data_IF_934266900703
#
_entry.id   IF_934266900703
#
_cell.length_a   1.000
_cell.length_b   1.000
_cell.length_c   1.000
_cell.angle_alpha   90.00
_cell.angle_beta   90.00
_cell.angle_gamma   90.00
#
_symmetry.space_group_name_H-M   'P 1'
#
loop_
_entity.id
_entity.type
_entity.pdbx_description
1 polymer ?
#
# COMPACT_ATOMS: atom_id res chain seq x y z
N UNK A 1 -17.05 -72.98 -57.79
CA UNK A 1 -16.89 -71.92 -57.68
C UNK A 1 -15.95 -71.08 -58.22
N UNK A 2 -16.21 -70.15 -59.75
CA UNK A 2 -15.31 -69.53 -60.36
C UNK A 2 -14.86 -68.22 -59.76
N UNK A 3 -13.55 -67.72 -58.92
CA UNK A 3 -13.61 -66.45 -58.51
C UNK A 3 -13.50 -65.56 -59.55
N UNK A 4 -14.02 -64.41 -60.10
CA UNK A 4 -13.92 -63.49 -60.86
C UNK A 4 -12.17 -62.94 -60.84
N UNK A 5 -11.39 -62.90 -61.52
CA UNK A 5 -9.93 -62.53 -61.25
C UNK A 5 -9.43 -61.04 -61.46
N UNK A 6 -10.51 -60.45 -62.52
CA UNK A 6 -10.65 -59.12 -62.70
C UNK A 6 -11.05 -58.66 -61.48
N UNK A 7 -11.74 -58.80 -60.66
CA UNK A 7 -12.15 -57.71 -59.61
C UNK A 7 -11.70 -58.05 -58.65
N UNK A 8 -10.48 -59.08 -58.10
CA UNK A 8 -9.05 -59.48 -57.32
C UNK A 8 -8.07 -58.29 -57.31
N UNK A 9 -7.56 -57.97 -59.11
CA UNK A 9 -6.95 -57.40 -59.63
C UNK A 9 -7.50 -55.48 -59.33
N UNK A 10 -8.47 -55.23 -59.56
CA UNK A 10 -9.06 -54.11 -59.06
C UNK A 10 -8.77 -53.68 -57.52
N UNK A 11 -9.34 -54.89 -56.74
CA UNK A 11 -9.14 -54.56 -55.18
C UNK A 11 -7.46 -54.30 -54.91
N UNK A 12 -6.56 -55.35 -55.40
CA UNK A 12 -5.49 -55.29 -55.32
C UNK A 12 -4.53 -53.42 -55.92
N UNK A 13 -5.31 -53.13 -57.14
CA UNK A 13 -4.57 -51.51 -57.22
C UNK A 13 -5.56 -50.86 -56.54
N UNK A 14 -6.31 -50.84 -56.01
CA UNK A 14 -6.80 -49.71 -55.24
C UNK A 14 -6.12 -49.95 -54.14
N UNK A 15 -5.46 -51.15 -53.14
CA UNK A 15 -5.25 -51.42 -52.17
C UNK A 15 -3.35 -50.77 -52.09
N UNK A 16 -3.06 -50.95 -53.33
CA UNK A 16 -1.57 -50.59 -54.04
C UNK A 16 -1.52 -48.92 -53.72
N UNK A 17 -2.22 -47.95 -54.56
CA UNK A 17 -2.20 -47.09 -54.26
C UNK A 17 -2.65 -46.19 -52.50
N UNK A 18 -3.22 -46.93 -51.61
CA UNK A 18 -3.52 -46.21 -50.26
C UNK A 18 -2.19 -46.53 -49.81
N UNK A 19 -1.48 -47.02 -50.04
CA UNK A 19 0.17 -47.51 -49.18
C UNK A 19 1.02 -46.91 -49.66
N UNK A 20 1.03 -46.06 -50.79
CA UNK A 20 2.19 -44.99 -51.51
C UNK A 20 1.79 -43.88 -50.88
N UNK A 21 0.78 -43.44 -50.38
CA UNK A 21 0.49 -42.06 -49.56
C UNK A 21 1.21 -41.97 -48.14
N UNK A 22 2.77 -42.38 -48.51
CA UNK A 22 3.48 -42.08 -47.11
C UNK A 22 3.33 -40.90 -46.48
N UNK A 23 2.91 -40.74 -45.55
CA UNK A 23 3.19 -39.69 -43.95
C UNK A 23 4.47 -38.75 -44.54
N UNK A 24 4.31 -37.82 -45.00
CA UNK A 24 5.48 -36.40 -45.38
C UNK A 24 5.38 -36.71 -44.18
N UNK A 25 6.70 -36.71 -43.09
CA UNK A 25 7.56 -36.05 -41.89
C UNK A 25 7.20 -34.74 -42.10
N UNK A 26 6.58 -34.45 -41.16
CA UNK A 26 6.81 -32.88 -41.07
C UNK A 26 7.80 -32.49 -40.52
N UNK A 27 8.60 -31.14 -41.40
CA UNK A 27 10.07 -30.88 -40.96
C UNK A 27 9.78 -30.33 -39.76
N UNK A 28 11.10 -30.52 -39.01
CA UNK A 28 11.45 -30.46 -37.52
C UNK A 28 10.89 -28.79 -37.49
N UNK A 29 10.28 -28.35 -36.54
CA UNK A 29 9.61 -27.30 -35.91
C UNK A 29 10.78 -27.12 -35.32
N UNK A 30 11.19 -25.72 -35.74
CA UNK A 30 12.35 -24.91 -35.38
C UNK A 30 12.44 -23.52 -34.60
N UNK A 31 12.75 -23.67 -33.68
CA UNK A 31 12.07 -22.48 -32.75
C UNK A 31 13.96 -21.12 -32.85
N UNK A 32 13.27 -19.53 -32.79
CA UNK A 32 14.29 -18.90 -32.54
C UNK A 32 15.26 -19.06 -31.42
N UNK A 33 16.82 -19.04 -31.65
CA UNK A 33 17.29 -18.76 -30.54
C UNK A 33 17.74 -17.45 -30.04
N UNK A 34 17.64 -17.16 -28.16
CA UNK A 34 18.32 -15.88 -28.38
C UNK A 34 19.40 -16.13 -27.40
N UNK A 35 20.59 -14.97 -27.02
CA UNK A 35 21.48 -15.50 -26.54
C UNK A 35 21.57 -13.82 -25.97
N UNK A 36 21.62 -13.68 -24.76
CA UNK A 36 21.88 -12.49 -23.98
C UNK A 36 23.40 -12.43 -24.05
N UNK A 37 24.09 -10.94 -23.93
CA UNK A 37 25.00 -10.79 -23.66
C UNK A 37 25.42 -9.75 -22.44
N UNK A 38 24.15 -8.93 -22.80
CA UNK A 38 24.09 -8.08 -21.27
C UNK A 38 22.38 -8.30 -21.11
N UNK A 39 22.23 -7.34 -19.94
CA UNK A 39 23.15 -7.68 -18.74
C UNK A 39 23.65 -9.17 -18.34
N UNK A 40 24.61 -9.08 -17.83
CA UNK A 40 25.27 -10.50 -16.92
C UNK A 40 24.17 -11.31 -16.28
N UNK A 41 24.53 -12.22 -16.28
CA UNK A 41 23.97 -12.79 -15.16
C UNK A 41 24.26 -12.81 -13.60
N UNK A 42 22.89 -12.40 -12.81
CA UNK A 42 22.78 -12.04 -11.10
C UNK A 42 23.34 -9.88 -11.31
N UNK A 43 24.06 -9.42 -12.20
CA UNK A 43 24.40 -7.99 -12.15
C UNK A 43 23.30 -7.20 -11.48
N UNK A 44 23.36 -6.20 -10.69
CA UNK A 44 22.36 -5.61 -9.80
C UNK A 44 22.89 -3.79 -10.02
N UNK A 45 21.42 -3.57 -10.01
CA UNK A 45 21.12 -2.62 -10.30
C UNK A 45 20.22 -1.57 -9.23
N UNK A 46 20.03 -0.71 -9.25
CA UNK A 46 19.62 0.66 -8.22
C UNK A 46 18.79 1.23 -8.77
N UNK A 47 17.40 1.26 -8.09
CA UNK A 47 16.40 2.49 -8.86
C UNK A 47 16.38 3.50 -8.48
N UNK A 48 16.28 5.01 -9.05
CA UNK A 48 15.88 4.62 -10.41
C UNK A 48 17.40 4.36 -11.39
N UNK A 49 17.24 3.53 -12.03
CA UNK A 49 18.26 2.89 -12.76
C UNK A 49 18.06 2.97 -14.48
N UNK A 50 19.12 2.69 -15.58
CA UNK A 50 18.78 2.55 -16.78
C UNK A 50 19.82 0.82 -16.86
N UNK A 51 18.82 -0.02 -17.54
CA UNK A 51 19.47 -1.34 -18.08
C UNK A 51 20.11 -1.80 -19.39
N UNK A 52 21.59 -1.64 -19.83
CA UNK A 52 21.92 -1.70 -21.48
C UNK A 52 21.50 -3.47 -21.64
N UNK A 53 21.22 -3.54 -22.74
CA UNK A 53 20.74 -4.71 -23.42
C UNK A 53 21.32 -5.26 -24.56
N UNK A 54 22.40 -6.16 -24.60
CA UNK A 54 22.77 -6.52 -25.84
C UNK A 54 22.76 -7.91 -25.71
N UNK A 55 21.60 -8.10 -26.69
CA UNK A 55 21.33 -9.63 -27.19
C UNK A 55 21.11 -9.93 -28.43
N UNK A 56 21.45 -11.31 -28.92
CA UNK A 56 21.49 -11.64 -30.37
C UNK A 56 20.42 -12.74 -30.47
N UNK A 57 19.39 -12.51 -31.73
CA UNK A 57 18.06 -13.61 -32.07
C UNK A 57 18.80 -14.36 -33.52
N UNK A 58 18.69 -15.39 -33.47
CA UNK A 58 18.84 -16.13 -34.75
C UNK A 58 17.93 -17.10 -34.99
N UNK A 59 17.63 -16.92 -36.31
CA UNK A 59 16.11 -18.08 -36.97
C UNK A 59 16.48 -18.20 -38.58
N UNK A 60 16.11 -19.74 -38.82
CA UNK A 60 15.92 -19.82 -39.73
C UNK A 60 15.05 -18.91 -40.90
N UNK A 61 14.04 -18.00 -40.31
CA UNK A 61 13.07 -17.44 -40.72
C UNK A 61 12.48 -16.31 -40.17
N UNK A 62 12.05 -15.37 -40.88
CA UNK A 62 12.33 -14.03 -40.28
C UNK A 62 11.45 -14.03 -38.92
N UNK A 63 11.94 -12.86 -38.09
CA UNK A 63 11.73 -13.06 -36.51
C UNK A 63 10.38 -11.65 -36.47
N UNK A 64 9.32 -12.72 -36.47
CA UNK A 64 8.14 -11.52 -36.56
C UNK A 64 7.75 -10.07 -35.54
N UNK A 65 8.53 -10.68 -34.36
CA UNK A 65 8.27 -9.71 -33.14
C UNK A 65 9.60 -10.18 -31.78
N UNK A 66 10.03 -9.20 -31.41
CA UNK A 66 10.58 -9.38 -30.19
C UNK A 66 10.31 -8.44 -28.61
N UNK A 67 10.02 -8.84 -27.48
CA UNK A 67 9.37 -8.32 -26.51
C UNK A 67 10.47 -8.02 -25.28
N UNK A 68 10.98 -7.20 -24.73
CA UNK A 68 11.87 -6.95 -23.68
C UNK A 68 11.02 -6.46 -22.66
N UNK A 69 10.98 -6.63 -20.67
CA UNK A 69 10.44 -6.24 -20.28
C UNK A 69 11.38 -6.91 -19.13
N UNK A 70 11.55 -6.41 -18.16
CA UNK A 70 11.66 -6.92 -16.27
C UNK A 70 10.39 -7.54 -16.33
N UNK A 71 10.91 -8.62 -15.57
CA UNK A 71 9.49 -9.22 -14.91
C UNK A 71 9.92 -9.49 -13.45
N UNK A 72 8.78 -9.79 -12.49
CA UNK A 72 9.41 -10.34 -11.37
C UNK A 72 9.60 -12.43 -11.21
N UNK A 73 9.72 -12.78 -10.03
CA UNK A 73 9.70 -13.89 -9.88
C UNK A 73 8.78 -14.66 -10.47
N UNK A 74 7.24 -14.10 -9.93
CA UNK A 74 6.29 -14.96 -10.51
C UNK A 74 5.97 -14.09 -12.23
N UNK A 75 6.82 -13.70 -12.98
CA UNK A 75 7.29 -13.86 -14.59
C UNK A 75 6.17 -12.54 -14.35
N UNK A 76 5.50 -11.79 -13.97
CA UNK A 76 4.94 -10.35 -14.31
C UNK A 76 5.48 -9.20 -13.80
N UNK A 77 5.41 -8.34 -15.41
CA UNK A 77 6.20 -7.18 -15.96
C UNK A 77 6.37 -6.20 -14.92
N UNK A 78 7.41 -5.98 -14.36
CA UNK A 78 7.38 -4.38 -13.87
C UNK A 78 8.13 -3.82 -14.44
N UNK A 79 8.08 -3.30 -15.78
CA UNK A 79 8.24 -2.22 -16.23
C UNK A 79 7.47 -2.61 -17.68
N UNK A 80 6.79 -1.60 -18.61
CA UNK A 80 6.56 -1.47 -19.42
C UNK A 80 7.03 -2.37 -21.02
N UNK A 81 6.16 -3.70 -21.02
CA UNK A 81 6.89 -4.17 -22.62
C UNK A 81 6.99 -3.69 -23.32
N UNK A 82 8.50 -3.39 -24.04
CA UNK A 82 8.85 -2.97 -25.34
C UNK A 82 8.91 -4.10 -26.47
N UNK A 83 8.26 -3.66 -27.64
CA UNK A 83 8.16 -4.71 -28.75
C UNK A 83 9.45 -4.10 -29.83
N UNK A 84 9.39 -5.02 -30.79
CA UNK A 84 10.25 -4.66 -31.95
C UNK A 84 10.18 -5.44 -32.80
N UNK A 85 9.77 -5.12 -33.85
CA UNK A 85 9.20 -5.98 -35.12
C UNK A 85 10.70 -6.49 -36.36
N UNK A 86 11.55 -7.20 -36.42
CA UNK A 86 12.59 -6.83 -37.13
C UNK A 86 12.74 -7.77 -38.72
N UNK A 87 11.77 -8.23 -38.47
CA UNK A 87 11.09 -8.95 -40.23
C UNK A 87 12.62 -9.73 -40.66
N UNK A 88 13.36 -10.10 -39.63
CA UNK A 88 14.57 -10.58 -40.37
C UNK A 88 14.75 -12.05 -39.69
N UNK A 89 16.02 -12.70 -40.17
CA UNK A 89 16.39 -13.89 -39.37
C UNK A 89 17.73 -13.80 -38.35
N UNK A 90 18.62 -12.78 -39.04
CA UNK A 90 19.60 -12.85 -37.25
C UNK A 90 19.25 -11.20 -36.91
N UNK A 91 18.47 -10.80 -35.89
CA UNK A 91 18.68 -9.22 -35.19
C UNK A 91 19.55 -8.97 -33.63
N UNK A 92 20.33 -8.13 -33.78
CA UNK A 92 20.72 -7.72 -32.72
C UNK A 92 20.03 -7.21 -32.39
N UNK A 93 20.07 -6.93 -30.53
CA UNK A 93 19.12 -5.82 -30.15
C UNK A 93 20.34 -5.15 -29.19
N UNK A 94 20.29 -4.01 -29.22
CA UNK A 94 21.36 -2.92 -28.67
C UNK A 94 20.10 -1.71 -27.83
N UNK A 95 19.43 -1.77 -27.00
CA UNK A 95 18.42 -1.07 -26.28
C UNK A 95 18.28 -0.85 -24.58
N UNK A 96 18.17 -0.02 -24.63
CA UNK A 96 18.23 0.29 -22.18
C UNK A 96 16.50 0.37 -22.30
N UNK A 97 16.24 -0.69 -21.25
CA UNK A 97 15.34 -0.22 -20.01
C UNK A 97 15.27 0.86 -19.12
N UNK A 98 14.66 1.79 -18.89
CA UNK A 98 14.62 2.53 -17.73
C UNK A 98 13.79 1.88 -16.45
N UNK A 99 14.26 1.55 -15.25
CA UNK A 99 13.91 1.40 -14.09
C UNK A 99 13.71 2.34 -13.50
N UNK A 100 12.44 3.09 -13.13
CA UNK A 100 12.32 3.92 -12.57
C UNK A 100 10.65 4.05 -11.76
N UNK A 101 10.02 2.97 -11.38
CA UNK A 101 9.34 2.98 -10.07
C UNK A 101 9.99 2.53 -9.18
N UNK A 102 9.78 3.62 -8.18
CA UNK A 102 9.96 3.33 -6.81
C UNK A 102 9.23 2.11 -5.59
N UNK A 103 7.81 1.70 -6.63
CA UNK A 103 7.47 0.63 -5.99
C UNK A 103 7.82 -1.27 -6.13
N UNK A 104 9.34 -0.93 -6.91
CA UNK A 104 9.39 -2.04 -6.95
C UNK A 104 10.86 -2.56 -5.66
N UNK A 105 10.43 -3.24 -5.20
CA UNK A 105 11.19 -3.73 -3.82
C UNK A 105 12.34 -4.37 -3.79
N UNK A 106 13.50 -4.75 -2.89
CA UNK A 106 14.66 -5.34 -3.40
C UNK A 106 14.57 -7.13 -3.59
N UNK A 107 15.59 -7.14 -4.76
CA UNK A 107 15.17 -8.78 -4.68
C UNK A 107 15.61 -9.38 -6.27
N UNK A 108 15.38 -10.16 -6.53
CA UNK A 108 16.02 -10.79 -7.85
C UNK A 108 14.70 -10.74 -8.69
N UNK A 109 15.37 -10.46 -9.90
CA UNK A 109 14.31 -10.25 -11.31
C UNK A 109 15.15 -10.53 -12.48
N UNK A 110 13.82 -10.67 -13.32
CA UNK A 110 14.30 -11.29 -14.53
C UNK A 110 14.64 -10.39 -16.02
N UNK A 111 15.40 -9.97 -17.11
CA UNK A 111 15.44 -9.64 -18.15
C UNK A 111 14.10 -10.47 -18.62
N UNK A 112 13.21 -10.65 -19.15
CA UNK A 112 12.60 -11.25 -19.81
C UNK A 112 12.56 -10.72 -21.33
N UNK A 113 13.34 -11.88 -22.70
CA UNK A 113 13.22 -11.41 -23.93
C UNK A 113 12.61 -12.78 -24.40
N UNK A 114 11.30 -12.32 -25.25
CA UNK A 114 10.68 -13.64 -26.26
C UNK A 114 10.55 -12.84 -27.37
N UNK A 115 11.11 -14.10 -28.33
CA UNK A 115 11.07 -13.80 -30.02
C UNK A 115 10.08 -14.40 -30.15
N UNK A 116 9.33 -14.67 -31.61
CA UNK A 116 8.87 -15.32 -32.66
C UNK A 116 9.37 -15.18 -33.80
N UNK A 117 8.80 -16.66 -34.86
CA UNK A 117 9.08 -16.25 -36.03
C UNK A 117 7.15 -16.46 -36.72
N UNK A 118 6.30 -16.31 -35.97
CA UNK A 118 4.97 -15.94 -36.46
C UNK A 118 4.37 -17.11 -35.58
N UNK A 119 4.96 -18.28 -35.95
CA UNK A 119 4.44 -19.91 -35.98
C UNK A 119 4.71 -20.60 -34.39
N UNK A 120 5.69 -20.41 -33.92
CA UNK A 120 7.03 -20.16 -32.71
C UNK A 120 7.52 -19.11 -31.65
N UNK A 121 7.87 -19.66 -30.87
CA UNK A 121 8.41 -18.76 -29.54
C UNK A 121 9.42 -19.13 -28.75
N UNK A 122 10.18 -18.42 -28.63
CA UNK A 122 10.94 -18.76 -27.49
C UNK A 122 11.41 -17.48 -26.53
N UNK A 123 11.97 -17.91 -25.36
CA UNK A 123 11.92 -17.09 -24.26
C UNK A 123 13.59 -17.19 -23.57
N UNK A 124 13.86 -16.22 -23.42
CA UNK A 124 15.58 -16.24 -22.44
C UNK A 124 14.85 -15.44 -21.43
N UNK A 125 15.57 -15.71 -20.33
CA UNK A 125 15.69 -15.34 -19.25
C UNK A 125 17.02 -15.00 -18.45
N UNK A 126 17.39 -13.18 -18.18
CA UNK A 126 18.65 -13.20 -17.25
C UNK A 126 18.14 -13.05 -15.86
N UNK A 127 18.61 -13.32 -14.99
CA UNK A 127 18.51 -13.12 -13.30
C UNK A 127 19.42 -11.96 -13.16
N UNK A 128 18.96 -10.98 -12.70
CA UNK A 128 19.07 -9.72 -12.29
C UNK A 128 18.80 -9.45 -10.56
N UNK A 129 19.73 -8.53 -10.20
CA UNK A 129 19.03 -8.10 -8.91
C UNK A 129 19.03 -6.73 -8.57
N UNK A 130 17.72 -6.18 -7.70
CA UNK A 130 17.28 -4.99 -7.82
C UNK A 130 17.28 -4.41 -6.67
N UNK A 131 18.15 -3.15 -6.33
CA UNK A 131 17.95 -2.19 -4.82
C UNK A 131 16.64 -1.51 -5.37
N UNK A 132 15.83 -1.69 -4.20
CA UNK A 132 14.79 -0.52 -4.39
C UNK A 132 15.14 1.00 -3.68
N UNK A 133 14.58 1.84 -4.64
CA UNK A 133 14.94 3.04 -3.63
C UNK A 133 14.88 3.42 -2.31
N UNK A 134 15.93 4.02 -1.88
CA UNK A 134 15.79 4.52 -0.45
C UNK A 134 14.62 5.07 -0.10
N UNK A 135 13.87 4.55 1.40
CA UNK A 135 12.40 5.20 1.57
C UNK A 135 13.50 6.24 2.78
N UNK A 136 13.20 7.88 2.43
CA UNK A 136 13.37 9.08 2.54
C UNK A 136 12.03 10.01 3.29
N UNK A 137 12.34 10.49 4.26
CA UNK A 137 11.33 11.14 4.64
C UNK A 137 11.71 12.59 4.23
N UNK A 138 10.28 13.11 2.93
CA UNK A 138 10.59 14.08 1.89
C UNK A 138 9.95 15.32 2.72
N UNK A 139 9.20 15.61 3.16
CA UNK A 139 8.59 16.57 3.80
C UNK A 139 7.16 15.91 4.90
N UNK A 140 6.87 17.40 5.65
CA UNK A 140 5.96 17.39 7.03
C UNK A 140 4.76 17.77 6.37
N UNK A 141 3.73 17.47 6.17
CA UNK A 141 2.31 18.41 6.31
C UNK A 141 1.84 18.86 7.78
N UNK A 142 2.03 20.02 7.88
CA UNK A 142 1.25 20.40 8.74
C UNK A 142 -0.14 20.92 8.67
N UNK A 143 -1.00 20.53 9.21
CA UNK A 143 -2.46 21.01 8.92
C UNK A 143 -2.95 22.06 10.12
N UNK A 144 -3.26 22.84 10.28
CA UNK A 144 -3.57 23.91 11.23
C UNK A 144 -4.97 24.24 10.80
N UNK A 145 -5.69 24.73 11.96
CA UNK A 145 -7.71 25.56 11.44
C UNK A 145 -7.26 27.07 12.03
N UNK A 146 -7.46 27.92 11.43
CA UNK A 146 -7.36 29.06 11.93
C UNK A 146 -8.90 29.33 13.16
N UNK A 147 -9.11 30.68 13.03
CA UNK A 147 -10.14 31.27 14.11
C UNK A 147 -11.59 31.53 13.45
N UNK A 148 -11.59 31.00 12.45
CA UNK A 148 -12.80 31.54 11.17
C UNK A 148 -13.18 30.08 10.35
N UNK A 149 -12.23 28.95 11.19
CA UNK A 149 -12.45 27.62 10.57
C UNK A 149 -12.10 26.97 9.42
N UNK A 150 -11.52 27.60 8.92
CA UNK A 150 -10.49 27.34 7.22
C UNK A 150 -9.55 26.50 8.11
N UNK A 151 -9.03 25.78 7.51
CA UNK A 151 -7.38 25.06 7.57
C UNK A 151 -6.20 25.56 6.81
N UNK A 152 -5.76 25.67 7.13
CA UNK A 152 -4.38 26.15 6.43
C UNK A 152 -3.18 24.34 6.27
N UNK A 153 -2.43 24.23 4.99
CA UNK A 153 -1.71 23.35 4.78
C UNK A 153 -0.63 23.80 4.28
N UNK A 154 0.42 23.52 5.05
CA UNK A 154 1.98 24.03 4.78
C UNK A 154 2.62 22.80 4.86
N UNK A 155 3.75 22.87 4.11
CA UNK A 155 4.75 21.62 4.15
C UNK A 155 5.52 22.15 5.09
N UNK A 156 6.45 21.27 5.65
CA UNK A 156 7.48 21.45 7.00
C UNK A 156 8.83 21.00 6.54
N UNK A 157 10.05 21.83 6.88
CA UNK A 157 10.81 20.85 5.88
C UNK A 157 11.79 20.33 7.30
N UNK A 158 13.07 19.07 7.27
CA UNK A 158 13.58 18.62 8.40
C UNK A 158 14.34 19.63 9.11
N UNK A 159 14.25 20.89 8.73
CA UNK A 159 15.13 22.08 9.25
C UNK A 159 13.68 22.34 10.55
N UNK A 160 12.77 22.35 10.35
CA UNK A 160 11.26 22.45 10.70
C UNK A 160 10.75 24.01 10.20
N UNK A 161 11.37 24.17 9.06
CA UNK A 161 10.70 25.71 8.16
C UNK A 161 9.24 25.33 7.73
N UNK A 162 8.45 26.33 7.64
CA UNK A 162 7.20 26.08 6.97
C UNK A 162 7.14 26.70 5.91
N UNK A 163 6.06 26.09 5.04
CA UNK A 163 6.06 26.64 3.83
C UNK A 163 4.36 26.21 3.06
N UNK A 164 4.17 27.20 3.07
CA UNK A 164 2.28 27.75 2.88
C UNK A 164 2.08 26.49 1.37
N UNK A 165 1.35 25.82 1.50
CA UNK A 165 0.88 25.07 -0.26
C UNK A 165 -0.34 25.79 -0.07
N UNK A 166 -1.70 25.50 0.76
CA UNK A 166 -2.71 25.87 0.48
C UNK A 166 -3.77 25.83 1.39
N UNK A 167 -5.07 26.40 0.73
CA UNK A 167 -6.30 26.71 2.15
C UNK A 167 -7.15 26.01 1.44
N UNK A 168 -8.21 25.08 2.63
CA UNK A 168 -9.18 24.52 2.58
C UNK A 168 -10.47 24.95 3.18
N UNK A 169 -11.61 25.53 2.50
CA UNK A 169 -12.79 25.75 3.65
C UNK A 169 -13.59 24.28 3.89
N UNK A 170 -13.24 23.87 5.31
CA UNK A 170 -13.14 22.77 5.92
C UNK A 170 -14.01 22.30 7.05
N UNK A 171 -14.63 21.59 7.92
CA UNK A 171 -14.49 21.71 9.42
C UNK A 171 -13.79 20.34 9.95
N UNK A 172 -13.05 20.14 9.03
CA UNK A 172 -11.60 18.93 9.19
C UNK A 172 -12.40 17.86 10.25
N UNK A 173 -11.58 16.65 9.49
CA UNK A 173 -11.96 15.63 10.05
C UNK A 173 -11.04 14.69 10.33
N UNK A 174 -10.33 14.58 9.20
CA UNK A 174 -8.98 13.33 8.82
C UNK A 174 -8.41 14.04 7.93
N UNK A 175 -7.16 13.73 7.77
CA UNK A 175 -6.15 13.62 6.37
C UNK A 175 -5.42 12.42 6.39
N UNK A 176 -4.88 12.12 5.12
CA UNK A 176 -3.90 10.75 4.73
C UNK A 176 -3.54 11.22 3.48
N UNK A 177 -2.39 10.55 3.43
CA UNK A 177 -1.50 10.77 2.08
C UNK A 177 -1.12 9.29 1.51
N UNK A 178 -1.06 9.71 -0.05
CA UNK A 178 -0.71 8.83 -1.10
C UNK A 178 0.58 9.20 -1.72
N UNK A 179 2.02 8.71 -1.05
CA UNK A 179 2.87 9.76 -1.24
C UNK A 179 3.33 9.11 -3.18
N UNK A 180 3.14 8.04 -3.47
CA UNK A 180 3.58 7.51 -4.69
C UNK A 180 2.60 8.57 -5.72
N UNK A 181 1.51 8.58 -5.59
CA UNK A 181 0.55 9.11 -6.98
C UNK A 181 0.73 11.26 -5.83
N UNK A 182 1.27 11.14 -5.28
CA UNK A 182 1.54 12.69 -4.52
C UNK A 182 -0.09 13.50 -4.17
N UNK A 183 -0.53 12.27 -3.59
CA UNK A 183 -2.24 12.91 -3.59
C UNK A 183 -2.33 13.13 -1.70
N UNK A 184 -3.05 14.33 -1.39
CA UNK A 184 -3.63 14.61 -0.02
C UNK A 184 -4.86 14.69 -0.22
N UNK A 185 -5.39 13.58 0.71
CA UNK A 185 -6.88 13.22 1.33
C UNK A 185 -7.02 13.82 2.37
N UNK A 186 -8.05 14.70 2.36
CA UNK A 186 -8.66 15.17 3.07
C UNK A 186 -10.18 15.18 3.28
N UNK A 187 -10.77 15.08 4.92
CA UNK A 187 -12.28 15.03 5.24
C UNK A 187 -12.94 15.90 5.91
N UNK A 188 -13.44 16.54 5.88
CA UNK A 188 -14.39 16.88 6.66
C UNK A 188 -14.76 16.19 7.95
N UNK A 189 -15.38 16.59 9.14
CA UNK A 189 -16.13 15.57 10.02
C UNK A 189 -17.40 15.81 9.60
N UNK A 190 -18.14 16.94 9.46
CA UNK A 190 -19.46 16.65 9.95
C UNK A 190 -20.40 17.07 8.00
N UNK A 191 -20.00 18.26 8.22
CA UNK A 191 -20.80 18.70 7.26
C UNK A 191 -19.28 19.17 5.29
N UNK A 192 -18.38 18.84 5.71
CA UNK A 192 -17.41 19.55 4.26
C UNK A 192 -16.68 18.25 3.59
N UNK A 193 -16.58 17.99 2.58
CA UNK A 193 -16.69 17.06 1.62
C UNK A 193 -14.86 16.51 2.17
N UNK A 194 -15.19 15.39 1.39
CA UNK A 194 -13.45 14.47 0.92
C UNK A 194 -13.26 15.51 -0.09
N UNK A 195 -11.78 16.00 0.12
CA UNK A 195 -10.98 16.31 -1.03
C UNK A 195 -9.76 15.23 -1.06
N UNK A 196 -9.68 15.32 -2.86
CA UNK A 196 -8.14 15.02 -2.91
C UNK A 196 -7.10 16.25 -3.80
N UNK A 197 -6.61 16.57 -3.09
CA UNK A 197 -5.75 17.69 -3.44
C UNK A 197 -4.24 16.98 -4.30
N UNK A 198 -4.08 17.09 -5.05
CA UNK A 198 -2.35 17.08 -5.76
C UNK A 198 -1.33 18.12 -5.04
N UNK A 199 -0.74 17.64 -3.99
CA UNK A 199 0.36 18.69 -3.60
C UNK A 199 1.57 18.83 -4.44
N UNK A 200 2.09 18.35 -5.54
CA UNK A 200 2.62 19.08 -6.43
C UNK A 200 2.30 19.85 -7.71
N UNK A 201 1.26 19.34 -8.25
CA UNK A 201 0.51 20.12 -8.90
C UNK A 201 -0.03 21.56 -8.53
N UNK A 202 -0.40 21.47 -7.00
CA UNK A 202 -1.11 22.25 -6.23
C UNK A 202 -2.51 22.45 -6.88
N UNK A 203 -3.08 21.30 -6.93
CA UNK A 203 -4.71 21.83 -7.68
C UNK A 203 -5.73 20.89 -6.54
N UNK A 204 -6.81 20.89 -6.65
CA UNK A 204 -7.69 19.93 -6.11
C UNK A 204 -8.15 18.96 -7.67
N UNK A 205 -7.68 17.57 -7.53
CA UNK A 205 -7.89 16.81 -8.68
C UNK A 205 -9.54 16.36 -8.72
N UNK A 206 -10.22 16.29 -7.41
CA UNK A 206 -11.69 16.15 -7.60
C UNK A 206 -12.40 16.16 -5.50
N UNK A 207 -13.59 16.61 -5.46
CA UNK A 207 -14.14 16.33 -4.22
C UNK A 207 -15.26 15.12 -4.73
N UNK A 208 -15.71 14.61 -3.05
CA UNK A 208 -16.68 13.80 -3.19
C UNK A 208 -17.48 14.68 -1.98
N UNK A 209 -18.66 15.35 -1.98
CA UNK A 209 -19.84 16.25 -1.23
C UNK A 209 -20.26 15.16 -0.55
N UNK A 210 -20.77 15.05 1.03
CA UNK A 210 -21.62 14.71 2.10
C UNK A 210 -23.01 14.68 1.73
N UNK A 211 -23.51 13.58 1.83
CA UNK A 211 -25.10 13.27 2.06
C UNK A 211 -26.16 13.35 3.21
N UNK A 212 -25.11 13.35 4.38
CA UNK A 212 -25.72 13.35 5.64
C UNK A 212 -26.01 14.67 5.91
N UNK A 213 -26.68 14.66 7.52
CA UNK A 213 -27.50 16.16 8.20
C UNK A 213 -26.98 15.58 9.46
N UNK A 214 -25.79 16.70 9.49
CA UNK A 214 -25.73 17.30 11.33
C UNK A 214 -26.64 17.03 12.19
N UNK A 215 -26.76 16.93 13.44
CA UNK A 215 -25.46 16.96 13.94
C UNK A 215 -24.43 16.18 14.18
N UNK A 216 -24.51 15.19 13.42
CA UNK A 216 -23.64 13.74 13.56
C UNK A 216 -22.48 13.48 12.84
N UNK A 217 -21.49 12.82 13.20
CA UNK A 217 -20.26 13.08 12.53
C UNK A 217 -20.56 12.27 11.24
N UNK A 218 -20.23 12.27 9.81
CA UNK A 218 -20.62 11.96 8.40
C UNK A 218 -19.16 10.78 8.11
N UNK A 219 -18.46 11.83 8.45
CA UNK A 219 -16.40 10.43 8.70
C UNK A 219 -16.53 10.31 9.79
N UNK A 220 -15.59 9.29 9.75
CA UNK A 220 -15.35 8.88 11.13
C UNK A 220 -13.62 8.37 11.28
N UNK A 221 -13.35 8.28 9.75
CA UNK A 221 -12.04 7.68 9.53
C UNK A 221 -11.46 7.96 8.30
N UNK A 222 -9.89 8.29 8.02
CA UNK A 222 -9.61 7.80 6.61
C UNK A 222 -8.16 7.65 6.56
N UNK A 223 -7.85 6.50 5.83
CA UNK A 223 -7.11 5.57 5.31
C UNK A 223 -6.90 5.81 3.83
N UNK A 224 -5.24 6.31 3.68
CA UNK A 224 -4.74 5.39 2.26
C UNK A 224 -4.10 4.10 2.67
N UNK A 225 -4.71 3.21 1.45
CA UNK A 225 -4.14 1.43 1.68
C UNK A 225 -4.37 1.52 0.06
N UNK A 226 -2.93 0.76 -0.27
CA UNK A 226 -2.70 0.77 -1.56
C UNK A 226 -3.50 1.60 -2.80
N UNK A 227 -3.01 2.65 -2.67
CA UNK A 227 -2.93 4.16 -3.66
C UNK A 227 -4.98 3.85 -3.44
N UNK A 228 -5.56 3.47 -2.78
CA UNK A 228 -6.82 3.83 -2.46
C UNK A 228 -6.90 4.44 -1.47
N UNK A 229 -8.13 5.63 -1.36
CA UNK A 229 -8.30 6.50 0.24
C UNK A 229 -9.64 5.66 0.29
N UNK A 230 -9.35 4.99 1.48
CA UNK A 230 -10.69 4.50 2.09
C UNK A 230 -11.37 5.88 3.53
N UNK A 231 -12.64 5.59 3.22
CA UNK A 231 -13.22 6.73 4.45
C UNK A 231 -14.44 5.50 4.90
N UNK A 232 -14.52 5.90 6.22
CA UNK A 232 -15.32 5.64 6.98
C UNK A 232 -16.56 6.35 7.23
N UNK A 233 -17.75 5.98 6.35
CA UNK A 233 -19.34 6.72 6.50
C UNK A 233 -19.55 6.65 8.44
N UNK A 234 -19.75 7.01 9.03
CA UNK A 234 -20.82 6.89 10.12
C UNK A 234 -22.05 6.14 9.70
N UNK A 235 -22.62 6.63 8.32
CA UNK A 235 -23.81 6.24 8.30
C UNK A 235 -23.64 4.41 7.67
N UNK A 236 -22.98 4.11 7.90
CA UNK A 236 -23.22 2.89 8.00
C UNK A 236 -22.41 2.30 6.70
N UNK A 237 -20.59 2.79 6.33
CA UNK A 237 -20.36 1.75 5.37
C UNK A 237 -19.03 2.49 4.91
N UNK A 238 -17.68 1.63 4.80
CA UNK A 238 -16.30 2.06 4.23
C UNK A 238 -16.40 2.17 2.68
N UNK A 239 -16.44 3.00 2.31
CA UNK A 239 -16.59 3.10 0.93
C UNK A 239 -14.39 3.60 0.41
N UNK A 240 -13.84 3.19 -0.67
CA UNK A 240 -12.86 3.86 -1.26
C UNK A 240 -12.61 4.15 -2.38
N UNK A 241 -11.65 5.90 -2.77
CA UNK A 241 -11.49 5.85 -4.33
C UNK A 241 -10.02 5.65 -4.70
N UNK A 242 -10.23 5.42 -5.70
CA UNK A 242 -9.07 5.47 -6.71
C UNK A 242 -8.29 7.32 -6.66
N UNK A 243 -6.94 7.08 -7.37
CA UNK A 243 -6.71 8.48 -7.61
C UNK A 243 -7.30 9.19 -8.69
N UNK A 244 -8.33 8.17 -9.46
CA UNK A 244 -9.15 9.58 -10.15
C UNK A 244 -10.39 9.56 -9.42
N UNK A 245 -10.83 8.96 -8.41
CA UNK A 245 -11.99 9.46 -7.39
C UNK A 245 -13.34 8.67 -7.58
N UNK A 246 -13.00 7.58 -8.37
CA UNK A 246 -14.01 6.36 -8.58
C UNK A 246 -13.78 5.70 -7.36
N UNK A 247 -15.25 5.53 -7.39
CA UNK A 247 -15.61 5.01 -6.18
C UNK A 247 -15.34 3.12 -6.59
N UNK A 248 -13.91 2.39 -5.47
CA UNK A 248 -13.60 0.91 -5.91
C UNK A 248 -14.05 -0.33 -5.17
N UNK A 249 -14.60 0.67 -4.27
CA UNK A 249 -14.74 -0.35 -2.70
C UNK A 249 -15.97 -0.20 -1.95
N UNK A 250 -16.90 -0.73 -1.73
CA UNK A 250 -17.88 -0.34 -1.24
C UNK A 250 -18.25 -1.37 0.34
N UNK A 251 -18.12 -0.98 0.97
CA UNK A 251 -18.57 -2.39 2.56
C UNK A 251 -19.59 -1.65 2.96
N UNK A 252 -20.89 -1.65 2.78
CA UNK A 252 -22.22 -1.73 4.01
C UNK A 252 -21.81 -2.41 5.27
N UNK A 253 -21.94 -1.65 6.33
CA UNK A 253 -22.05 -1.72 7.92
C UNK A 253 -23.28 -2.20 8.12
N UNK A 254 -23.49 -2.99 9.75
CA UNK A 254 -24.70 -2.68 10.52
C UNK A 254 -25.48 -1.60 10.50
N UNK A 255 -26.95 -1.65 10.25
CA UNK A 255 -27.45 -0.38 10.67
C UNK A 255 -27.92 -0.17 12.29
N UNK A 256 -27.33 -1.13 12.91
CA UNK A 256 -27.54 -0.86 14.73
C UNK A 256 -25.70 -0.28 15.40
N UNK A 257 -24.63 -0.07 13.81
CA UNK A 257 -23.78 0.32 14.64
C UNK A 257 -22.82 0.86 14.12
N UNK A 258 -22.18 1.91 14.23
CA UNK A 258 -21.30 2.72 13.17
C UNK A 258 -19.60 2.50 13.00
N UNK A 259 -19.47 2.31 12.32
CA UNK A 259 -17.54 2.37 11.60
C UNK A 259 -17.09 3.20 12.71
N UNK A 260 -16.29 3.10 13.24
CA UNK A 260 -15.36 4.38 13.23
C UNK A 260 -13.86 4.38 13.08
N UNK A 261 -12.89 3.47 13.54
CA UNK A 261 -11.31 3.46 13.23
C UNK A 261 -11.20 2.22 12.11
N UNK A 262 -10.42 2.47 11.34
CA UNK A 262 -9.63 1.27 10.41
C UNK A 262 -8.06 1.12 10.69
N UNK A 263 -7.87 -0.51 10.53
CA UNK A 263 -6.65 -1.07 10.31
C UNK A 263 -6.58 -2.21 8.84
N UNK A 264 -5.54 -1.88 8.38
CA UNK A 264 -5.62 -2.96 7.15
C UNK A 264 -4.36 -4.15 7.79
N UNK A 265 -4.36 -5.08 7.72
CA UNK A 265 -4.05 -6.63 8.15
C UNK A 265 -3.45 -7.91 7.48
N UNK A 266 -2.77 -7.83 6.66
CA UNK A 266 -2.54 -8.88 5.84
C UNK A 266 -4.04 -9.07 5.01
N UNK A 267 -4.76 -9.62 4.94
CA UNK A 267 -6.32 -10.28 3.97
C UNK A 267 -7.47 -8.94 4.71
N UNK A 268 -7.08 -8.97 5.27
CA UNK A 268 -8.21 -8.42 6.53
C UNK A 268 -8.42 -6.90 6.80
N UNK A 269 -9.54 -6.10 6.46
CA UNK A 269 -9.97 -4.97 6.81
C UNK A 269 -10.17 -5.23 8.32
N UNK A 270 -9.51 -4.67 9.53
CA UNK A 270 -9.93 -4.47 10.61
C UNK A 270 -11.12 -2.94 10.61
N UNK A 271 -12.07 -3.46 11.66
CA UNK A 271 -12.97 -1.66 11.84
C UNK A 271 -13.23 -1.81 13.15
N UNK A 272 -13.06 -1.00 14.32
CA UNK A 272 -13.52 -0.38 15.69
C UNK A 272 -14.77 0.07 15.17
N UNK A 273 -16.09 -0.44 15.55
CA UNK A 273 -17.84 -0.57 15.34
C UNK A 273 -18.07 0.09 17.16
N UNK A 274 -19.03 0.48 17.13
CA UNK A 274 -19.97 1.37 17.86
C UNK A 274 -21.40 1.35 17.81
N UNK A 275 -21.78 0.69 18.90
CA UNK A 275 -23.65 0.14 18.86
C UNK A 275 -23.86 1.57 18.94
N UNK A 276 -25.16 2.45 18.02
CA UNK A 276 -25.57 3.40 17.56
C UNK A 276 -26.42 3.55 19.52
N UNK A 277 -26.72 2.97 19.93
CA UNK A 277 -27.18 3.13 21.47
C UNK A 277 -26.34 2.36 22.48
N UNK A 278 -26.33 2.34 24.06
CA UNK A 278 -25.70 1.78 24.86
C UNK A 278 -24.48 1.81 24.46
N UNK A 279 -23.20 1.08 25.39
CA UNK A 279 -22.13 1.03 25.65
C UNK A 279 -20.88 0.09 24.52
N UNK A 280 -21.69 -0.25 23.77
CA UNK A 280 -21.20 -1.50 23.28
C UNK A 280 -19.86 -1.29 22.12
N UNK A 281 -19.11 -1.64 22.03
CA UNK A 281 -17.91 -1.46 20.85
C UNK A 281 -17.00 -2.71 20.61
N UNK A 282 -16.86 -2.92 19.67
CA UNK A 282 -16.90 -4.43 18.61
C UNK A 282 -15.26 -4.46 17.86
N UNK A 283 -14.50 -5.06 17.65
CA UNK A 283 -13.98 -5.25 16.30
C UNK A 283 -14.42 -5.91 15.52
N UNK A 284 -14.74 -5.90 14.08
CA UNK A 284 -15.34 -6.45 13.24
C UNK A 284 -13.93 -6.47 11.67
N UNK A 285 -13.77 -7.85 11.76
CA UNK A 285 -13.16 -8.13 10.05
C UNK A 285 -13.60 -8.83 9.20
N UNK A 286 -13.35 -7.58 7.89
CA UNK A 286 -13.52 -8.37 6.98
C UNK A 286 -12.66 -8.34 5.69
N UNK A 287 -12.97 -9.63 4.92
CA UNK A 287 -11.69 -9.46 3.76
C UNK A 287 -11.41 -8.38 2.96
N UNK A 288 -10.03 -7.67 2.78
CA UNK A 288 -9.94 -5.84 2.23
C UNK A 288 -10.44 -6.25 0.70
N UNK A 289 -10.14 -7.40 -0.46
CA UNK A 289 -10.63 -7.00 -1.28
C UNK A 289 -12.07 -7.45 -2.22
N UNK A 290 -12.75 -8.52 -0.85
CA UNK A 290 -14.43 -8.33 -1.35
C UNK A 290 -15.59 -7.52 -0.38
N UNK A 291 -14.63 -7.02 0.77
CA UNK A 291 -15.53 -6.58 1.83
C UNK A 291 -16.03 -7.99 2.38
N UNK A 292 -16.39 -9.03 1.98
CA UNK A 292 -16.61 -10.13 2.84
C UNK A 292 -16.99 -9.77 4.51
N UNK A 293 -18.20 -10.52 4.85
CA UNK A 293 -17.33 -10.69 7.07
C UNK A 293 -17.39 -11.51 6.89
N UNK A 294 -16.02 -11.40 8.01
CA UNK A 294 -14.79 -12.49 8.27
C UNK A 294 -15.32 -13.09 10.10
N UNK A 295 -15.80 -12.02 11.11
CA UNK A 295 -15.39 -12.79 12.17
C UNK A 295 -15.77 -10.76 13.22
N UNK A 296 -16.00 -10.88 14.22
CA UNK A 296 -16.41 -9.93 15.22
C UNK A 296 -16.01 -10.42 16.45
N UNK A 297 -15.92 -9.33 17.68
CA UNK A 297 -15.59 -9.92 18.80
C UNK A 297 -16.30 -8.82 19.83
N UNK A 298 -17.17 -8.95 20.54
CA UNK A 298 -17.22 -7.40 21.44
C UNK A 298 -15.97 -7.00 22.50
N UNK A 299 -15.35 -6.19 22.35
CA UNK A 299 -14.47 -5.12 23.20
C UNK A 299 -14.77 -4.84 24.09
N UNK A 300 -15.98 -3.53 24.13
CA UNK A 300 -16.31 -2.55 25.46
C UNK A 300 -15.02 -1.57 25.55
N UNK A 301 -14.19 -1.26 24.33
CA UNK A 301 -13.34 -0.04 24.94
C UNK A 301 -13.40 0.87 23.81
N UNK A 302 -12.87 1.93 23.75
CA UNK A 302 -12.91 2.68 22.59
C UNK A 302 -11.40 3.29 22.31
N UNK A 303 -11.41 2.40 20.51
CA UNK A 303 -10.00 2.21 20.04
C UNK A 303 -9.40 3.41 19.94
N UNK A 304 -8.01 3.46 20.39
CA UNK A 304 -6.99 5.14 19.91
C UNK A 304 -6.40 4.36 18.32
N UNK A 305 -5.94 3.45 18.43
CA UNK A 305 -4.89 2.78 17.46
C UNK A 305 -4.81 1.61 17.33
N UNK A 306 -4.31 1.09 15.75
CA UNK A 306 -4.16 -0.14 16.32
C UNK A 306 -3.06 -0.65 15.57
N UNK A 307 -2.11 -1.92 15.23
CA UNK A 307 -0.96 -1.92 15.28
C UNK A 307 -1.04 -3.46 14.50
N UNK A 308 -0.44 -3.95 13.46
CA UNK A 308 0.17 -5.29 13.24
C UNK A 308 1.02 -5.90 14.29
N UNK A 309 1.14 -6.86 14.65
CA UNK A 309 2.38 -7.30 15.54
C UNK A 309 3.05 -8.62 14.79
N UNK A 310 2.02 -9.70 14.24
CA UNK A 310 2.44 -10.72 13.41
C UNK A 310 1.29 -10.90 12.57
N UNK A 311 1.46 -11.98 11.78
CA UNK A 311 0.65 -12.49 10.96
C UNK A 311 -1.07 -13.14 11.59
N UNK A 312 -0.64 -13.43 12.73
CA UNK A 312 -2.08 -13.67 13.44
C UNK A 312 -2.73 -12.89 14.41
N UNK A 313 -2.03 -11.45 14.98
CA UNK A 313 -2.43 -10.86 15.66
C UNK A 313 -2.01 -9.44 15.47
N UNK A 314 -2.82 -8.31 16.02
CA UNK A 314 -3.17 -7.14 16.45
C UNK A 314 -3.11 -6.75 17.25
N UNK A 315 -2.12 -5.46 17.49
CA UNK A 315 -2.49 -4.89 19.22
C UNK A 315 -3.44 -3.60 19.32
N UNK A 316 -4.27 -3.48 19.99
CA UNK A 316 -4.88 -2.44 19.80
C UNK A 316 -4.86 -1.63 21.64
N UNK A 317 -4.61 -0.78 20.66
CA UNK A 317 -4.21 0.38 21.52
C UNK A 317 -5.89 1.50 22.13
N UNK A 318 -6.14 1.28 23.31
CA UNK A 318 -7.86 2.15 23.47
C UNK A 318 -8.12 2.17 24.84
N UNK A 319 -9.21 3.02 25.15
CA UNK A 319 -9.07 3.26 26.51
C UNK A 319 -10.73 2.71 27.09
N UNK A 320 -11.18 2.36 28.66
CA UNK A 320 -12.30 1.34 28.79
C UNK A 320 -12.92 2.79 28.98
N UNK A 321 -13.80 2.36 29.58
CA UNK A 321 -15.32 3.54 30.18
C UNK A 321 -14.99 4.63 30.87
N UNK A 322 -13.83 4.11 32.01
CA UNK A 322 -13.05 4.99 32.57
C UNK A 322 -12.35 6.13 32.47
N UNK A 323 -11.76 6.14 31.30
CA UNK A 323 -10.94 6.49 30.34
C UNK A 323 -9.78 6.18 30.58
N UNK A 324 -9.31 5.19 30.93
CA UNK A 324 -8.05 4.25 31.36
C UNK A 324 -7.38 3.97 30.17
N UNK A 325 -6.45 3.59 30.21
CA UNK A 325 -5.49 3.41 28.60
C UNK A 325 -5.68 2.11 29.00
N UNK A 326 -5.71 1.13 27.85
CA UNK A 326 -5.17 -0.39 27.71
C UNK A 326 -4.55 -0.55 26.72
N UNK A 327 -3.84 -1.57 26.88
CA UNK A 327 -3.01 -2.55 25.54
C UNK A 327 -3.79 -4.04 25.77
N UNK A 328 -4.10 -4.21 24.10
CA UNK A 328 -4.63 -5.62 23.95
C UNK A 328 -4.45 -5.91 22.92
N UNK A 329 -3.72 -7.39 22.77
CA UNK A 329 -3.81 -8.00 21.96
C UNK A 329 -4.80 -8.76 21.43
N UNK A 330 -5.57 -8.52 19.87
CA UNK A 330 -6.32 -9.53 19.43
C UNK A 330 -5.85 -10.62 18.46
N UNK A 331 -5.60 -11.77 18.71
CA UNK A 331 -5.68 -13.16 18.04
C UNK A 331 -6.46 -13.50 17.23
N UNK A 332 -6.49 -13.32 15.73
CA UNK A 332 -7.52 -13.91 14.48
C UNK A 332 -7.79 -15.30 14.71
N UNK A 333 -6.93 -16.14 15.18
CA UNK A 333 -7.69 -17.55 15.00
C UNK A 333 -8.28 -18.23 15.94
N UNK A 334 -8.40 -17.13 17.23
CA UNK A 334 -9.38 -17.80 17.96
C UNK A 334 -10.36 -17.20 18.28
N UNK A 335 -10.68 -15.92 17.45
CA UNK A 335 -11.46 -14.20 17.77
C UNK A 335 -11.19 -13.96 19.18
N UNK A 336 -10.02 -14.26 20.05
CA UNK A 336 -9.78 -13.68 21.18
C UNK A 336 -9.31 -12.61 21.46
N UNK A 337 -9.36 -11.96 22.62
CA UNK A 337 -8.68 -10.33 22.98
C UNK A 337 -7.47 -10.66 24.38
N UNK A 338 -6.22 -10.80 25.38
CA UNK A 338 -6.10 -10.49 26.04
C UNK A 338 -4.93 -9.22 26.46
N UNK A 339 -4.87 -8.82 27.73
CA UNK A 339 -4.01 -7.87 28.22
C UNK A 339 -2.40 -8.46 28.05
N UNK A 340 -1.96 -7.68 27.43
CA UNK A 340 -0.32 -8.23 27.58
C UNK A 340 0.37 -7.75 28.79
N UNK A 341 -0.23 -6.13 28.64
CA UNK A 341 0.49 -5.44 29.87
C UNK A 341 -0.76 -4.40 30.84
N UNK A 342 -0.60 -4.52 31.60
CA UNK A 342 -1.36 -3.32 32.79
C UNK A 342 -0.77 -1.81 32.41
N UNK A 343 -1.46 -0.80 32.01
CA UNK A 343 -0.73 0.52 32.19
C UNK A 343 -1.40 0.63 33.56
N UNK A 344 -0.93 1.53 34.52
CA UNK A 344 -1.30 1.91 35.91
C UNK A 344 -2.03 3.50 35.82
N UNK A 345 -3.13 3.23 35.25
CA UNK A 345 -4.28 4.48 35.61
C UNK A 345 -3.79 5.68 34.53
N UNK A 346 -4.89 6.39 34.23
CA UNK A 346 -4.66 7.28 33.18
C UNK A 346 -5.16 7.24 31.86
N UNK A 347 -5.23 8.46 30.70
CA UNK A 347 -5.82 8.59 29.77
C UNK A 347 -4.26 7.82 28.65
N UNK A 348 -4.74 7.35 27.47
CA UNK A 348 -4.11 6.80 26.65
C UNK A 348 -4.84 7.77 25.21
N UNK A 349 -3.66 8.72 24.68
CA UNK A 349 -4.48 10.02 23.90
C UNK A 349 -3.72 9.87 22.50
N UNK A 350 -2.42 9.25 22.40
CA UNK A 350 -2.03 8.57 20.66
C UNK A 350 -1.15 7.51 21.28
N UNK A 351 -0.70 6.58 20.21
CA UNK A 351 0.37 5.54 19.91
C UNK A 351 1.14 5.34 18.70
N UNK A 352 2.14 5.55 18.60
CA UNK A 352 2.86 5.09 17.35
C UNK A 352 4.18 3.92 17.66
N UNK A 353 3.96 3.33 16.55
CA UNK A 353 5.10 2.30 16.30
C UNK A 353 6.16 2.61 16.16
N UNK A 354 7.37 1.77 16.78
CA UNK A 354 8.71 2.11 16.49
C UNK A 354 8.83 0.94 15.94
N UNK A 355 9.36 -0.51 16.64
CA UNK A 355 9.93 -1.29 15.09
C UNK A 355 8.65 -2.15 16.18
N UNK A 356 8.45 -3.99 15.69
CA UNK A 356 7.46 -4.45 15.88
C UNK A 356 7.51 -5.27 17.34
N UNK A 357 8.39 -4.59 18.51
CA UNK A 357 7.86 -4.58 19.72
C UNK A 357 7.81 -3.76 20.59
N UNK A 358 8.43 -2.48 20.18
CA UNK A 358 8.58 -1.11 20.69
C UNK A 358 7.34 -0.83 20.08
N UNK A 359 6.63 0.50 21.47
CA UNK A 359 5.79 1.32 20.62
C UNK A 359 5.69 3.01 21.60
N UNK A 360 5.47 3.68 21.54
CA UNK A 360 5.20 5.49 21.55
C UNK A 360 4.00 5.57 22.17
N UNK A 361 3.53 6.02 23.21
CA UNK A 361 2.20 6.45 23.87
C UNK A 361 2.17 7.54 24.55
N UNK A 362 1.25 8.35 24.06
CA UNK A 362 0.77 9.59 24.55
C UNK A 362 0.18 9.02 25.64
N UNK A 363 0.35 9.35 27.02
CA UNK A 363 -0.11 9.18 28.34
C UNK A 363 0.11 10.00 29.03
N UNK A 364 -1.06 10.39 29.06
CA UNK A 364 -1.37 11.74 30.27
C UNK A 364 -1.03 12.78 29.95
N UNK A 365 0.63 13.20 30.57
CA UNK A 365 1.13 14.29 30.73
C UNK A 365 2.93 13.86 30.41
N UNK A 366 2.82 12.34 29.38
CA UNK A 366 4.10 11.82 29.05
C UNK A 366 4.03 11.41 28.04
N UNK A 367 5.36 10.83 27.57
CA UNK A 367 5.32 9.83 26.71
C UNK A 367 6.00 8.35 27.21
N UNK A 368 5.46 7.65 27.05
CA UNK A 368 5.58 6.01 27.66
C UNK A 368 5.92 5.38 26.68
N UNK A 369 7.56 4.82 26.67
CA UNK A 369 7.93 3.13 25.99
C UNK A 369 7.76 2.40 26.28
N UNK A 370 6.69 1.68 25.60
CA UNK A 370 6.15 0.41 26.23
C UNK A 370 7.13 -0.99 25.12
N UNK A 371 7.47 -1.23 25.75
CA UNK A 371 8.15 -2.50 24.87
C UNK A 371 7.46 -4.00 25.23
N UNK A 372 7.22 -4.96 24.32
CA UNK A 372 6.49 -6.30 24.28
C UNK A 372 7.49 -7.59 24.89
N UNK A 373 8.83 -7.50 24.55
CA UNK A 373 9.84 -8.35 24.52
C UNK A 373 11.09 -7.62 25.15
N UNK A 374 11.64 -8.07 26.15
CA UNK A 374 10.71 -8.10 27.19
C UNK A 374 9.83 -6.98 27.45
N UNK A 375 8.37 -7.69 28.49
CA UNK A 375 7.55 -6.88 28.23
C UNK A 375 7.80 -5.48 29.55
N UNK A 376 7.48 -4.75 29.21
CA UNK A 376 7.64 -3.22 29.87
C UNK A 376 7.28 -2.22 29.49
N UNK A 377 6.95 -1.33 30.19
CA UNK A 377 6.85 0.41 29.83
C UNK A 377 7.72 0.93 30.63
N UNK A 378 8.13 2.45 30.29
CA UNK A 378 9.37 3.13 30.92
C UNK A 378 8.82 4.68 30.43
N UNK A 379 9.21 5.81 31.08
CA UNK A 379 9.10 7.20 31.05
C UNK A 379 9.97 7.25 29.57
N UNK A 380 9.60 7.65 29.06
CA UNK A 380 10.31 8.35 27.51
C UNK A 380 10.25 10.03 27.72
N UNK A 381 9.77 10.54 27.80
CA UNK A 381 10.18 11.98 27.90
C UNK A 381 8.66 12.89 28.87
N UNK A 382 8.29 13.96 29.63
CA UNK A 382 7.75 14.74 30.13
C UNK A 382 6.59 15.60 28.88
N UNK A 383 5.75 15.55 28.61
CA UNK A 383 5.28 16.31 27.92
C UNK A 383 3.75 16.74 28.09
N UNK A 384 3.25 18.04 28.28
CA UNK A 384 1.81 18.48 28.92
C UNK A 384 1.06 18.57 27.38
N UNK A 385 -0.08 18.33 27.61
CA UNK A 385 -1.11 19.15 26.32
C UNK A 385 -0.80 18.15 25.64
N UNK A 386 -0.52 17.16 25.53
CA UNK A 386 -0.28 16.15 24.17
C UNK A 386 -1.89 16.28 23.19
N UNK A 387 -1.71 16.26 22.31
CA UNK A 387 -2.76 15.88 20.78
C UNK A 387 -2.58 14.85 20.36
N UNK A 388 -1.24 14.77 20.01
CA UNK A 388 -1.06 13.36 19.17
C UNK A 388 0.52 13.46 18.53
N UNK A 389 1.21 12.14 18.47
CA UNK A 389 2.34 11.55 18.29
C UNK A 389 2.43 11.09 17.11
N UNK A 390 3.62 11.40 16.02
CA UNK A 390 4.24 11.15 15.17
C UNK A 390 5.43 10.28 15.10
N UNK A 391 5.81 9.34 14.48
CA UNK A 391 6.90 8.84 14.40
C UNK A 391 7.72 8.54 13.22
N UNK A 392 9.05 9.34 13.19
CA UNK A 392 9.98 9.20 11.56
C UNK A 392 10.85 7.99 12.03
N UNK A 393 10.30 6.69 11.48
CA UNK A 393 11.51 5.70 11.45
C UNK A 393 12.50 5.32 10.76
N UNK A 394 12.91 6.18 9.35
CA UNK A 394 13.62 6.28 9.21
C UNK A 394 15.14 7.65 9.81
N UNK A 395 14.83 8.88 10.02
CA UNK A 395 15.61 9.33 11.24
C UNK A 395 15.56 9.26 12.08
N UNK A 396 14.83 8.06 13.34
CA UNK A 396 14.71 8.14 14.30
C UNK A 396 13.85 8.93 14.79
N UNK A 397 13.20 9.84 14.99
CA UNK A 397 12.85 11.10 15.43
C UNK A 397 11.36 10.90 16.04
N UNK A 398 11.04 11.64 17.22
CA UNK A 398 9.79 11.77 17.98
C UNK A 398 9.27 13.05 17.34
N UNK A 399 8.09 13.49 16.58
CA UNK A 399 7.11 14.52 16.79
C UNK A 399 5.75 14.11 17.92
N UNK A 400 5.98 15.07 19.12
CA UNK A 400 4.87 15.37 19.63
C UNK A 400 4.22 16.78 18.95
N UNK A 401 2.67 16.83 18.87
CA UNK A 401 2.05 17.29 18.86
C UNK A 401 1.28 18.26 20.21
N UNK A 402 1.31 18.99 20.71
CA UNK A 402 0.45 19.98 21.83
C UNK A 402 -0.74 20.54 21.44
N UNK A 403 -1.62 21.00 21.87
CA UNK A 403 -2.74 21.60 21.93
C UNK A 403 -2.45 23.09 22.06
N UNK A 404 -0.81 23.43 22.94
CA UNK A 404 -0.66 24.56 23.22
C UNK A 404 -0.21 25.20 21.75
N UNK A 405 0.06 25.02 20.51
CA UNK A 405 0.11 25.26 19.67
C UNK A 405 1.59 24.78 19.31
N UNK A 406 2.46 23.95 19.42
CA UNK A 406 3.30 23.72 19.68
C UNK A 406 3.93 22.02 18.82
N UNK A 407 5.15 21.65 18.25
CA UNK A 407 5.46 20.77 17.92
C UNK A 407 6.82 20.92 18.03
N UNK A 408 7.14 19.48 18.83
CA UNK A 408 8.51 19.15 19.83
C UNK A 408 8.69 18.15 19.01
N UNK A 409 10.34 17.80 18.64
CA UNK A 409 11.07 16.75 18.37
C UNK A 409 12.07 16.57 19.04
N UNK A 410 11.64 15.15 19.59
CA UNK A 410 12.65 14.36 20.28
C UNK A 410 13.70 13.44 19.68
N UNK A 411 15.01 12.92 19.56
CA UNK A 411 15.60 12.02 19.70
C UNK A 411 15.05 10.95 20.02
N UNK A 412 15.32 9.60 19.30
CA UNK A 412 14.84 8.20 19.44
C UNK A 412 16.53 7.34 19.38
N UNK A 413 16.75 6.80 20.35
CA UNK A 413 16.16 6.17 21.69
C UNK A 413 16.49 7.07 23.05
N UNK A 414 17.05 8.38 23.07
CA UNK A 414 17.76 9.17 23.90
C UNK A 414 17.11 10.01 24.29
N UNK A 415 15.67 10.41 24.15
CA UNK A 415 14.41 11.70 24.28
C UNK A 415 15.07 12.71 24.60
N UNK A 416 16.22 13.13 23.82
CA UNK A 416 16.42 14.32 23.80
C UNK A 416 15.70 15.46 22.98
N UNK A 417 15.04 16.61 23.58
CA UNK A 417 14.41 17.67 22.82
C UNK A 417 15.75 18.01 21.68
N UNK A 418 15.18 18.23 20.48
CA UNK A 418 15.86 18.79 19.53
C UNK A 418 15.83 20.25 18.46
N UNK A 419 14.33 19.80 19.10
CA UNK A 419 13.93 21.37 18.12
C UNK A 419 12.28 21.08 18.59
N UNK A 420 11.82 22.98 18.82
CA UNK A 420 10.61 23.06 19.37
C UNK A 420 10.52 24.39 18.44
N UNK A 421 8.96 24.07 17.52
CA UNK A 421 7.98 25.36 17.28
C UNK A 421 7.26 25.48 17.23
N UNK A 422 6.79 26.93 17.37
CA UNK A 422 4.99 27.42 17.63
C UNK A 422 4.54 27.97 16.43
N UNK A 423 3.56 27.43 16.48
CA UNK A 423 2.61 27.51 15.38
C UNK A 423 1.52 28.89 15.38
N UNK A 424 1.10 29.75 14.75
CA UNK A 424 -0.15 30.57 14.64
C UNK A 424 -1.42 30.03 15.28
N UNK A 425 -1.66 28.84 14.62
CA UNK A 425 -2.98 28.32 14.56
C UNK A 425 -3.23 27.15 15.09
N UNK A 426 -4.28 26.40 15.61
CA UNK A 426 -4.24 25.33 16.45
C UNK A 426 -4.22 24.38 15.26
N UNK A 427 -3.48 22.99 15.68
CA UNK A 427 -2.90 22.37 14.75
C UNK A 427 -4.00 20.97 14.71
N UNK A 428 -4.20 20.51 13.53
CA UNK A 428 -5.28 19.69 13.68
C UNK A 428 -4.41 18.23 13.53
N UNK A 429 -3.49 18.19 12.60
CA UNK A 429 -2.52 17.13 12.31
C UNK A 429 -1.51 17.00 11.45
N UNK A 430 -0.30 16.50 11.80
CA UNK A 430 1.08 16.51 10.80
C UNK A 430 0.82 15.29 9.88
N UNK A 431 1.10 15.00 9.10
CA UNK A 431 1.40 13.96 8.47
C UNK A 431 2.72 13.33 7.55
N UNK A 432 3.96 12.69 8.08
CA UNK A 432 4.91 12.83 7.58
C UNK A 432 4.69 11.65 5.96
N UNK A 433 5.81 12.77 5.12
CA UNK A 433 6.03 12.39 3.67
C UNK A 433 7.03 11.93 3.20
N UNK A 434 6.78 10.50 2.86
CA UNK A 434 7.99 9.88 2.53
C UNK A 434 7.99 9.59 0.80
N UNK A 435 9.12 9.46 0.01
CA UNK A 435 8.99 9.09 -1.07
C UNK A 435 8.82 8.29 -2.01
N UNK A 436 8.29 7.23 -0.97
CA UNK A 436 7.42 6.08 -1.69
C UNK A 436 6.35 5.34 -0.45
#
# INVERSE_FOLDING_TARGET
>A
MKVNLNRIAVYLCIFSVIYTAGCKKEPPVTYPVITVDAPQENQVFTIPDTISIHASILHNKPISFVSIAIVDMALTPVTTRYFLYPEMNNYEINSNIIISNPEITSGNYYLHIRASDGSNETNAYTKIYLYETPRILSDIFLITKNAYGTIDISSIDTALMQQHLTNINTDFGFADVDPVNQLLYISGRYNSKLFCYNYNDKVVKWDVSVTGYPPSPYFNDLKVYNKKCYCVLRQNAIIAYNSQGLMVYNNPTSTERYPDKLHFHNNYLFTSQYAISGTNAFILLNYIESGGFYQMLLLNLKTIKFFSRDNNSVYIFANNASDYGEIRIYDIESNGVWEPYNLTGGKLIAAEKVDNNTYLLAYENKVVKFTYNPIGAVDYCIANDILNLKFDDINQKLYIITKNKKIKRYSYPFAQLEKEINVNDSICDILLIYNK
#
